data_IF_952772687783
#
_entry.id   IF_952772687783
#
_cell.length_a   1.000
_cell.length_b   1.000
_cell.length_c   1.000
_cell.angle_alpha   90.00
_cell.angle_beta   90.00
_cell.angle_gamma   90.00
#
_symmetry.space_group_name_H-M   'P 1'
#
loop_
_entity.id
_entity.type
_entity.pdbx_description
1 polymer ?
#
# COMPACT_ATOMS: atom_id res chain seq x y z
N UNK A 1 -25.64 -21.44 2.01
CA UNK A 1 -24.41 -21.35 3.14
C UNK A 1 -23.57 -22.11 3.37
N UNK A 2 -22.54 -21.83 2.82
CA UNK A 2 -21.41 -22.70 2.74
C UNK A 2 -20.60 -22.16 3.85
N UNK A 3 -19.94 -23.31 4.46
CA UNK A 3 -19.32 -23.39 6.20
C UNK A 3 -17.60 -23.31 5.33
N UNK A 4 -16.85 -22.56 5.32
CA UNK A 4 -15.38 -22.11 5.20
C UNK A 4 -14.41 -22.87 6.58
N UNK A 5 -13.63 -23.83 6.85
CA UNK A 5 -12.72 -24.34 7.54
C UNK A 5 -11.23 -23.82 6.74
N UNK A 6 -10.93 -22.79 6.35
CA UNK A 6 -9.39 -22.54 6.23
C UNK A 6 -8.61 -23.05 7.14
N UNK A 7 -7.47 -23.93 6.38
CA UNK A 7 -6.67 -24.62 7.15
C UNK A 7 -5.50 -23.47 7.31
N UNK A 8 -4.80 -23.20 8.32
CA UNK A 8 -3.85 -22.45 8.73
C UNK A 8 -2.88 -21.82 7.79
N UNK A 9 -2.61 -23.01 7.06
CA UNK A 9 -1.29 -22.73 6.53
C UNK A 9 -1.69 -21.74 5.23
N UNK A 10 -2.89 -22.04 4.43
CA UNK A 10 -3.30 -21.53 2.87
C UNK A 10 -3.89 -19.95 3.52
N UNK A 11 -4.02 -20.00 4.58
CA UNK A 11 -4.59 -18.06 4.78
C UNK A 11 -3.26 -17.48 4.83
N UNK A 12 -1.98 -17.83 5.61
CA UNK A 12 -0.82 -17.14 5.95
C UNK A 12 -0.19 -16.49 4.93
N UNK A 13 0.43 -17.81 3.54
CA UNK A 13 0.57 -17.29 2.46
C UNK A 13 -0.01 -16.21 2.05
N UNK A 14 -1.43 -15.93 2.03
CA UNK A 14 -1.96 -15.06 1.49
C UNK A 14 -1.60 -13.74 2.16
N UNK A 15 -1.74 -13.94 3.62
CA UNK A 15 -1.83 -12.64 3.83
C UNK A 15 -0.05 -11.76 3.51
N UNK A 16 1.04 -12.77 4.21
CA UNK A 16 2.38 -12.27 3.63
C UNK A 16 2.53 -11.99 2.41
N UNK A 17 2.13 -12.18 1.32
CA UNK A 17 2.59 -12.19 -0.46
C UNK A 17 1.59 -10.71 -0.15
N UNK A 18 0.57 -10.06 0.37
CA UNK A 18 -0.33 -9.50 -0.38
C UNK A 18 -0.07 -7.94 0.28
N UNK A 19 0.42 -8.01 1.70
CA UNK A 19 1.15 -7.10 2.65
C UNK A 19 2.45 -6.74 1.79
N UNK A 20 3.10 -7.66 1.69
CA UNK A 20 4.60 -7.27 0.76
C UNK A 20 4.12 -6.28 -0.28
N UNK A 21 3.10 -6.94 -1.22
CA UNK A 21 2.85 -6.01 -2.61
C UNK A 21 2.41 -4.29 -2.28
N UNK A 22 1.38 -4.50 -1.38
CA UNK A 22 1.05 -2.67 -0.87
C UNK A 22 2.15 -2.30 -0.37
N UNK A 23 3.32 -2.29 0.41
CA UNK A 23 4.38 -1.62 0.90
C UNK A 23 5.43 -1.45 -0.44
N UNK A 24 5.17 -2.20 -1.35
CA UNK A 24 6.21 -1.56 -2.91
C UNK A 24 5.21 -0.88 -3.44
N UNK A 25 4.25 -0.66 -3.87
CA UNK A 25 3.67 0.14 -4.34
C UNK A 25 3.33 1.92 -3.71
N UNK A 26 3.92 1.54 -2.91
CA UNK A 26 3.99 2.96 -1.68
C UNK A 26 5.40 3.82 -2.30
N UNK A 27 6.36 2.59 -2.13
CA UNK A 27 7.25 3.33 -2.63
C UNK A 27 7.76 3.48 -4.15
N UNK A 28 6.56 3.17 -4.81
CA UNK A 28 7.31 3.07 -6.19
C UNK A 28 6.33 3.98 -7.27
N UNK A 29 5.20 4.41 -6.62
CA UNK A 29 4.25 5.99 -6.96
C UNK A 29 4.57 6.91 -6.16
N UNK A 30 6.14 7.08 -5.09
CA UNK A 30 5.98 7.88 -4.17
C UNK A 30 7.58 8.77 -4.57
N UNK A 31 7.89 8.31 -5.72
CA UNK A 31 9.04 9.39 -6.37
C UNK A 31 9.92 8.75 -7.04
N UNK A 32 9.56 10.09 -8.14
CA UNK A 32 10.89 10.37 -9.00
C UNK A 32 11.43 12.22 -8.83
N UNK A 33 12.10 12.59 -7.88
CA UNK A 33 12.94 13.54 -7.60
C UNK A 33 13.66 13.64 -6.66
N UNK A 34 14.63 12.70 -7.10
CA UNK A 34 16.09 12.41 -6.51
C UNK A 34 17.27 13.34 -7.37
N UNK A 35 17.25 14.61 -6.96
CA UNK A 35 18.53 14.64 -7.31
C UNK A 35 19.56 14.90 -6.48
N UNK A 36 20.59 13.79 -6.83
CA UNK A 36 21.66 13.64 -6.40
C UNK A 36 22.47 15.08 -5.96
N UNK A 37 22.95 15.34 -4.38
CA UNK A 37 24.29 15.82 -4.25
C UNK A 37 24.50 15.41 -2.59
N UNK A 38 25.93 15.26 -2.76
CA UNK A 38 26.49 14.81 -1.69
C UNK A 38 26.75 15.87 -0.77
N UNK A 39 27.38 15.75 0.29
CA UNK A 39 27.38 16.95 1.59
C UNK A 39 28.88 17.50 1.59
N UNK A 40 28.59 18.69 1.10
CA UNK A 40 29.19 19.85 1.70
C UNK A 40 29.27 20.99 2.32
N UNK A 41 29.81 21.00 3.69
CA UNK A 41 29.43 22.67 4.87
C UNK A 41 29.54 23.32 4.10
N UNK A 42 28.72 25.11 5.01
CA UNK A 42 28.87 26.15 5.33
C UNK A 42 28.70 27.37 4.53
N UNK A 43 27.80 28.28 5.29
CA UNK A 43 28.00 29.92 5.47
C UNK A 43 27.94 30.18 4.29
N UNK A 44 27.29 30.92 3.39
CA UNK A 44 26.57 32.44 3.53
C UNK A 44 24.92 32.79 2.59
N UNK A 45 24.72 33.60 3.21
CA UNK A 45 23.35 34.53 2.64
C UNK A 45 23.85 36.18 2.18
N UNK A 46 23.67 35.73 1.56
CA UNK A 46 23.36 37.22 0.54
C UNK A 46 23.74 37.06 -1.17
N UNK A 47 22.45 37.74 -1.28
CA UNK A 47 22.15 38.38 -3.13
C UNK A 47 23.08 38.03 -4.43
N UNK A 48 22.50 37.66 -4.83
CA UNK A 48 22.49 38.59 -6.57
C UNK A 48 21.24 38.50 -7.10
N UNK A 49 20.04 39.32 -7.41
CA UNK A 49 19.86 39.53 -8.32
C UNK A 49 20.00 39.45 -9.81
N UNK A 50 19.44 38.59 -10.84
CA UNK A 50 19.07 39.39 -12.00
C UNK A 50 17.95 39.08 -12.76
N UNK A 51 17.59 40.14 -12.80
CA UNK A 51 16.31 40.40 -13.83
C UNK A 51 16.32 39.84 -15.19
N UNK A 52 15.21 39.18 -15.56
CA UNK A 52 15.26 38.28 -16.91
C UNK A 52 13.73 39.15 -16.89
N UNK A 53 13.66 40.33 -18.40
CA UNK A 53 12.80 40.41 -19.19
C UNK A 53 12.16 39.79 -19.80
N UNK A 54 10.79 39.10 -19.95
CA UNK A 54 10.26 38.23 -20.92
C UNK A 54 9.50 39.40 -21.42
N UNK A 55 9.71 40.02 -23.29
CA UNK A 55 8.87 40.51 -24.13
C UNK A 55 7.32 40.41 -24.01
N UNK A 56 6.51 41.31 -23.42
CA UNK A 56 5.08 41.27 -23.95
C UNK A 56 4.64 41.15 -25.49
N UNK A 57 3.52 39.42 -25.40
CA UNK A 57 3.30 39.23 -26.87
C UNK A 57 1.72 39.79 -26.50
N UNK A 58 1.14 40.71 -27.37
CA UNK A 58 -0.53 41.17 -26.84
C UNK A 58 -1.07 39.88 -27.05
N UNK A 59 -2.26 39.65 -26.37
CA UNK A 59 -3.59 38.75 -26.04
C UNK A 59 -4.24 38.83 -27.28
N UNK A 60 -4.40 37.20 -27.52
CA UNK A 60 -5.27 37.00 -28.15
C UNK A 60 -6.72 36.48 -27.99
N UNK A 61 -7.66 37.02 -28.23
CA UNK A 61 -9.19 36.73 -27.99
C UNK A 61 -9.35 35.85 -26.82
N UNK A 62 -10.25 35.76 -25.67
CA UNK A 62 -10.61 34.31 -25.14
C UNK A 62 -11.93 33.59 -26.24
N UNK A 63 -10.71 32.28 -27.06
CA UNK A 63 -11.56 31.30 -27.56
C UNK A 63 -12.26 30.74 -26.76
N UNK A 64 -13.98 30.87 -26.61
CA UNK A 64 -14.69 29.71 -25.50
C UNK A 64 -14.36 28.73 -26.02
N UNK A 65 -13.97 28.14 -24.80
CA UNK A 65 -13.56 26.60 -24.71
C UNK A 65 -14.80 25.97 -25.46
N UNK A 66 -15.09 24.96 -25.90
CA UNK A 66 -15.89 24.15 -26.42
C UNK A 66 -15.18 22.84 -25.72
N UNK A 67 -16.01 22.72 -24.73
CA UNK A 67 -16.20 21.32 -24.19
C UNK A 67 -17.04 20.16 -25.33
N UNK A 68 -16.30 19.34 -25.76
CA UNK A 68 -16.98 18.35 -26.65
C UNK A 68 -16.96 16.95 -26.00
N UNK A 69 -18.19 16.53 -25.21
CA UNK A 69 -18.50 15.21 -24.66
C UNK A 69 -18.69 14.55 -25.68
N UNK A 70 -17.83 13.78 -25.82
CA UNK A 70 -18.01 13.05 -27.20
C UNK A 70 -18.53 11.82 -26.28
N UNK A 71 -19.69 11.21 -26.24
CA UNK A 71 -20.04 10.01 -25.96
C UNK A 71 -21.56 9.98 -25.65
N UNK A 72 -22.81 10.67 -26.71
CA UNK A 72 -23.57 10.56 -27.14
C UNK A 72 -24.12 9.22 -28.89
N UNK A 73 -23.66 8.20 -28.37
CA UNK A 73 -24.57 7.36 -29.67
C UNK A 73 -25.86 7.71 -30.27
N UNK A 74 -25.94 8.87 -30.83
CA UNK A 74 -26.75 9.00 -31.12
C UNK A 74 -27.08 8.92 -32.82
N UNK A 75 -27.49 7.76 -33.04
CA UNK A 75 -28.44 7.54 -34.24
C UNK A 75 -29.62 8.62 -34.15
N UNK A 76 -30.26 9.55 -35.32
CA UNK A 76 -31.30 10.04 -35.73
C UNK A 76 -31.20 11.84 -35.32
N UNK A 77 -30.94 12.06 -36.39
CA UNK A 77 -31.76 14.07 -36.59
C UNK A 77 -32.91 14.04 -35.67
N UNK A 78 -32.39 15.33 -34.56
CA UNK A 78 -33.51 15.96 -34.95
C UNK A 78 -33.32 17.54 -33.20
N UNK A 79 -33.93 18.61 -34.14
CA UNK A 79 -33.39 19.80 -33.33
C UNK A 79 -34.18 20.11 -32.53
N UNK A 80 -33.94 20.81 -31.40
CA UNK A 80 -34.65 21.70 -30.33
C UNK A 80 -35.27 21.12 -28.89
N UNK A 81 -35.17 21.73 -28.00
CA UNK A 81 -35.31 22.24 -26.81
C UNK A 81 -35.08 21.87 -25.30
N UNK A 82 -34.67 22.40 -24.92
CA UNK A 82 -34.30 22.70 -23.30
C UNK A 82 -35.81 22.14 -22.71
N UNK A 83 -35.79 20.81 -22.69
CA UNK A 83 -37.01 19.89 -21.41
C UNK A 83 -36.42 19.32 -20.39
N UNK A 84 -36.41 19.62 -19.31
CA UNK A 84 -36.49 18.61 -17.92
C UNK A 84 -35.71 18.14 -17.59
N UNK A 85 -34.69 18.64 -16.24
CA UNK A 85 -34.33 18.22 -15.28
C UNK A 85 -34.87 17.60 -14.14
N UNK A 86 -35.60 16.40 -14.75
CA UNK A 86 -36.52 15.87 -14.10
C UNK A 86 -36.68 15.06 -15.01
N UNK A 87 -35.80 13.74 -13.75
CA UNK A 87 -35.66 12.22 -14.00
C UNK A 87 -34.62 11.63 -14.92
N UNK A 88 -33.48 12.62 -14.82
CA UNK A 88 -31.84 12.24 -15.19
C UNK A 88 -31.98 11.39 -13.89
N UNK A 89 -32.04 9.83 -13.75
CA UNK A 89 -31.29 8.92 -13.00
C UNK A 89 -29.71 9.06 -13.49
N UNK A 90 -28.63 9.45 -12.24
CA UNK A 90 -27.51 9.52 -12.39
C UNK A 90 -26.99 8.06 -13.28
N UNK A 91 -26.94 7.65 -14.05
CA UNK A 91 -26.28 6.63 -15.31
C UNK A 91 -24.58 6.10 -14.94
N UNK A 92 -23.97 5.87 -13.79
CA UNK A 92 -23.07 5.65 -13.45
C UNK A 92 -22.22 5.07 -15.12
N UNK A 93 -21.36 5.28 -15.56
CA UNK A 93 -20.65 4.92 -16.57
C UNK A 93 -20.19 3.52 -16.95
N UNK A 94 -20.57 2.36 -17.35
CA UNK A 94 -19.88 1.52 -17.38
C UNK A 94 -18.45 1.36 -17.90
N UNK A 95 -17.19 1.18 -17.05
CA UNK A 95 -15.88 1.29 -17.88
C UNK A 95 -15.22 -0.18 -18.09
N UNK A 96 -15.17 -0.33 -19.17
CA UNK A 96 -14.64 -1.04 -20.11
C UNK A 96 -12.84 -1.67 -19.26
N UNK A 97 -12.76 -2.96 -18.66
CA UNK A 97 -11.10 -3.27 -18.18
C UNK A 97 -10.61 -2.77 -19.63
N UNK A 98 -10.86 -3.32 -20.49
CA UNK A 98 -9.69 -3.61 -21.76
C UNK A 98 -9.64 -2.87 -22.63
N UNK A 99 -10.24 -1.36 -22.57
CA UNK A 99 -9.97 0.38 -23.04
C UNK A 99 -8.90 0.11 -23.40
N UNK A 100 -8.29 0.09 -24.89
CA UNK A 100 -7.35 0.38 -25.06
C UNK A 100 -6.34 1.52 -24.98
N UNK A 101 -6.71 2.37 -24.73
CA UNK A 101 -6.06 4.01 -24.60
C UNK A 101 -5.85 3.83 -23.23
N UNK A 102 -6.35 2.87 -21.96
CA UNK A 102 -5.79 2.88 -20.62
C UNK A 102 -4.67 1.63 -20.55
N UNK A 103 -4.82 0.29 -21.35
CA UNK A 103 -4.06 -0.26 -21.63
C UNK A 103 -2.97 -0.04 -22.26
N UNK A 104 -2.49 1.25 -23.01
CA UNK A 104 -1.76 1.76 -23.53
C UNK A 104 -0.59 2.51 -22.43
N UNK A 105 -1.31 2.68 -21.18
CA UNK A 105 -0.78 3.33 -20.09
C UNK A 105 -0.48 2.19 -18.89
N UNK A 106 -0.82 0.83 -19.30
CA UNK A 106 -0.80 0.27 -17.84
C UNK A 106 1.03 -0.90 -18.59
N UNK A 107 1.90 -1.46 -17.73
CA UNK A 107 2.73 -2.09 -17.53
C UNK A 107 2.98 -2.86 -16.65
N UNK A 108 3.04 -4.00 -17.18
CA UNK A 108 3.65 -5.56 -16.11
C UNK A 108 5.24 -4.86 -14.95
N UNK A 109 4.79 -4.69 -14.29
CA UNK A 109 5.54 -4.47 -13.25
C UNK A 109 7.00 -5.43 -13.67
N UNK A 110 7.80 -5.57 -13.46
CA UNK A 110 9.04 -6.42 -13.56
C UNK A 110 8.83 -7.44 -12.31
N UNK A 111 8.52 -9.09 -12.09
CA UNK A 111 8.86 -9.77 -11.15
C UNK A 111 9.96 -9.21 -10.01
N UNK A 112 9.57 -9.13 -8.66
CA UNK A 112 10.29 -9.06 -7.44
C UNK A 112 11.67 -10.07 -7.67
N UNK A 113 12.52 -9.39 -8.02
CA UNK A 113 13.94 -10.34 -8.05
C UNK A 113 14.13 -10.31 -6.39
N UNK A 114 13.54 -11.46 -5.53
CA UNK A 114 14.15 -11.89 -4.52
C UNK A 114 15.55 -12.28 -4.16
N UNK A 115 16.17 -12.49 -5.18
CA UNK A 115 17.57 -13.39 -4.71
C UNK A 115 18.71 -12.35 -4.75
N UNK A 116 18.45 -11.10 -5.68
CA UNK A 116 19.24 -9.92 -5.85
C UNK A 116 19.59 -9.19 -4.47
N UNK A 117 18.66 -9.61 -3.33
CA UNK A 117 18.89 -8.69 -1.76
C UNK A 117 19.61 -9.70 -1.08
N UNK A 118 20.40 -9.37 -0.03
CA UNK A 118 21.02 -9.43 0.77
C UNK A 118 20.25 -10.59 1.28
N UNK A 119 20.73 -12.03 1.87
CA UNK A 119 19.85 -13.22 2.69
C UNK A 119 19.59 -12.32 3.49
N UNK A 120 17.84 -12.62 4.46
CA UNK A 120 17.75 -11.82 5.31
C UNK A 120 18.31 -12.84 6.60
N UNK A 121 18.58 -11.84 7.79
CA UNK A 121 19.29 -12.75 8.56
C UNK A 121 18.18 -12.93 9.89
N UNK A 122 17.45 -12.49 9.79
CA UNK A 122 16.18 -12.83 10.87
C UNK A 122 14.68 -12.52 9.95
N UNK A 123 13.51 -13.10 10.75
CA UNK A 123 12.17 -13.16 10.51
C UNK A 123 11.48 -12.65 12.17
N UNK A 124 9.55 -12.24 11.81
CA UNK A 124 9.17 -12.34 13.10
C UNK A 124 8.58 -13.65 12.93
N UNK A 125 8.24 -14.58 14.36
CA UNK A 125 7.13 -15.47 13.74
C UNK A 125 6.31 -15.53 14.47
N UNK A 126 4.84 -15.89 14.16
CA UNK A 126 3.54 -16.17 14.53
C UNK A 126 3.45 -15.66 15.66
N UNK A 127 4.53 -15.73 16.83
CA UNK A 127 3.92 -15.28 18.07
C UNK A 127 4.47 -13.60 18.26
N UNK A 128 5.27 -13.35 17.30
CA UNK A 128 5.89 -11.62 17.42
C UNK A 128 7.05 -11.62 17.80
N UNK A 129 7.47 -12.88 17.55
CA UNK A 129 9.17 -12.81 18.64
C UNK A 129 10.42 -12.84 17.07
N UNK A 130 11.37 -12.04 17.48
CA UNK A 130 12.43 -12.39 16.14
C UNK A 130 13.40 -13.57 16.51
N UNK A 131 13.68 -14.29 15.26
CA UNK A 131 14.03 -15.25 14.82
C UNK A 131 15.20 -15.36 13.66
N UNK A 132 15.88 -16.08 14.15
CA UNK A 132 16.82 -16.30 12.92
C UNK A 132 16.68 -17.14 12.02
N UNK A 133 16.78 -16.41 10.77
CA UNK A 133 17.10 -17.34 9.28
C UNK A 133 17.45 -18.40 9.47
N UNK A 134 17.12 -19.17 8.62
CA UNK A 134 18.33 -20.67 8.08
C UNK A 134 19.79 -20.38 7.99
N UNK A 135 19.68 -18.90 7.12
CA UNK A 135 20.99 -18.07 6.60
C UNK A 135 21.57 -17.43 8.13
N UNK A 136 20.58 -16.94 8.80
CA UNK A 136 21.36 -16.40 9.91
C UNK A 136 22.02 -16.97 10.75
N UNK A 137 21.17 -18.27 11.19
CA UNK A 137 21.66 -19.51 12.11
C UNK A 137 23.37 -20.31 11.54
N UNK A 138 22.80 -20.40 10.16
CA UNK A 138 23.87 -21.59 9.46
C UNK A 138 25.47 -20.61 9.29
N UNK A 139 24.78 -19.66 8.50
CA UNK A 139 26.45 -18.44 7.89
C UNK A 139 26.70 -17.42 8.93
N UNK A 140 25.80 -17.14 9.85
CA UNK A 140 26.16 -15.46 10.51
C UNK A 140 26.89 -16.24 11.81
N UNK A 141 25.73 -17.43 12.24
CA UNK A 141 26.03 -17.46 13.80
C UNK A 141 25.39 -16.41 14.98
N UNK A 142 24.14 -17.51 15.46
CA UNK A 142 22.85 -16.36 16.36
C UNK A 142 23.55 -15.87 17.22
N UNK A 143 24.80 -16.23 18.15
CA UNK A 143 25.84 -15.86 18.78
C UNK A 143 26.43 -14.71 18.37
N UNK A 144 26.95 -14.63 17.66
CA UNK A 144 27.70 -13.29 16.86
C UNK A 144 26.43 -12.63 16.56
N UNK A 145 25.31 -12.48 16.45
CA UNK A 145 24.34 -11.37 15.73
C UNK A 145 23.91 -10.60 17.08
N UNK A 146 24.32 -9.49 17.42
CA UNK A 146 23.86 -8.67 18.02
C UNK A 146 23.13 -6.96 17.50
N UNK A 147 21.81 -6.75 18.07
CA UNK A 147 20.85 -6.14 17.27
C UNK A 147 20.52 -5.13 17.68
N UNK A 148 20.00 -4.23 17.57
CA UNK A 148 19.45 -3.16 18.19
C UNK A 148 17.83 -2.40 17.67
N UNK A 149 16.81 -2.69 18.05
CA UNK A 149 15.56 -2.19 17.85
C UNK A 149 15.15 -0.50 18.12
N UNK A 150 13.98 -0.20 17.30
CA UNK A 150 13.66 0.88 17.20
C UNK A 150 12.16 1.03 17.28
N UNK A 151 10.90 0.87 17.73
CA UNK A 151 9.53 1.53 16.86
C UNK A 151 9.56 2.84 16.88
N UNK A 152 9.25 2.90 15.31
CA UNK A 152 8.82 4.08 15.08
C UNK A 152 7.01 4.24 14.80
N UNK A 153 6.49 5.43 14.81
CA UNK A 153 5.44 5.71 14.69
C UNK A 153 5.00 7.21 13.55
N UNK A 154 3.98 6.90 12.75
CA UNK A 154 3.93 7.90 12.52
C UNK A 154 2.65 9.19 13.15
N UNK A 155 2.94 10.32 13.07
CA UNK A 155 2.57 11.41 13.70
C UNK A 155 1.68 12.10 12.83
N UNK A 156 2.54 12.52 11.18
CA UNK A 156 1.84 13.26 10.48
C UNK A 156 2.52 12.94 8.71
N UNK A 157 2.11 13.19 7.87
CA UNK A 157 2.45 12.26 6.65
C UNK A 157 3.90 12.65 6.59
N UNK A 158 4.84 13.62 6.91
CA UNK A 158 5.98 14.16 6.94
C UNK A 158 6.97 13.67 8.18
N UNK A 159 6.16 13.45 9.53
CA UNK A 159 6.87 13.25 10.78
C UNK A 159 6.53 11.85 11.29
N UNK A 160 7.85 11.25 11.75
CA UNK A 160 7.48 9.94 12.62
C UNK A 160 8.23 10.20 13.69
N UNK A 161 7.87 9.74 15.30
CA UNK A 161 8.31 9.82 16.41
C UNK A 161 8.68 8.18 16.85
N UNK A 162 10.15 8.15 17.01
CA UNK A 162 10.71 7.48 16.94
C UNK A 162 11.16 6.68 18.60
N UNK A 163 10.51 5.40 18.45
CA UNK A 163 11.03 4.68 20.37
C UNK A 163 12.38 4.07 20.42
N UNK A 164 13.32 4.66 20.73
CA UNK A 164 14.40 3.38 20.86
C UNK A 164 14.62 2.28 22.13
N UNK A 165 14.85 1.25 21.55
CA UNK A 165 14.53 0.27 22.53
C UNK A 165 15.96 -0.32 23.64
N UNK A 166 17.09 -0.23 22.58
CA UNK A 166 18.62 -0.59 22.67
C UNK A 166 18.52 -1.78 22.09
N UNK A 167 19.81 -2.49 22.67
CA UNK A 167 19.99 -4.09 22.76
C UNK A 167 19.05 -4.97 22.42
N UNK A 168 18.66 -5.86 21.73
CA UNK A 168 17.83 -7.04 21.84
C UNK A 168 17.92 -8.29 21.55
N UNK A 169 17.58 -9.37 21.84
CA UNK A 169 18.83 -10.61 21.31
C UNK A 169 17.24 -11.62 20.73
N UNK A 170 17.82 -12.47 19.87
CA UNK A 170 16.71 -13.55 19.52
C UNK A 170 15.79 -13.95 20.52
N UNK A 171 14.80 -13.85 20.13
CA UNK A 171 13.33 -14.45 20.85
C UNK A 171 12.80 -13.01 21.26
N UNK A 172 13.46 -12.30 21.11
CA UNK A 172 12.89 -11.02 21.75
C UNK A 172 11.16 -11.01 21.22
N UNK A 173 10.36 -10.15 22.02
CA UNK A 173 8.92 -10.20 21.84
C UNK A 173 8.43 -8.73 21.38
N UNK A 174 8.58 -8.73 19.86
CA UNK A 174 8.60 -6.79 19.24
C UNK A 174 6.67 -6.82 19.42
N UNK A 175 6.45 -5.98 20.51
CA UNK A 175 5.00 -6.21 20.87
C UNK A 175 4.59 -4.72 21.34
N UNK A 176 5.22 -3.58 20.99
CA UNK A 176 4.98 -2.39 21.50
C UNK A 176 4.41 -1.31 20.29
N UNK A 177 4.35 -1.49 18.76
CA UNK A 177 4.31 -0.76 17.64
C UNK A 177 4.32 -1.93 16.70
N UNK A 178 3.94 -1.87 15.62
CA UNK A 178 3.57 -2.54 14.04
C UNK A 178 4.58 -2.37 13.26
N UNK A 179 5.78 -1.26 13.75
CA UNK A 179 6.79 -0.99 12.61
C UNK A 179 7.95 -0.66 13.83
N UNK A 180 8.92 -1.90 13.57
CA UNK A 180 10.28 -1.98 13.93
C UNK A 180 11.03 -1.61 12.89
N UNK A 181 12.32 -0.73 13.34
CA UNK A 181 13.53 -0.91 12.79
C UNK A 181 14.35 -1.25 13.33
N UNK A 182 14.93 -2.52 12.98
CA UNK A 182 16.50 -3.04 13.34
C UNK A 182 17.59 -3.47 12.78
N UNK A 183 18.55 -2.95 13.41
CA UNK A 183 19.77 -2.93 12.94
C UNK A 183 20.82 -4.01 13.78
N UNK A 184 21.23 -4.86 13.06
CA UNK A 184 21.92 -5.85 13.42
C UNK A 184 23.63 -5.87 12.85
N UNK A 185 24.67 -6.58 13.71
CA UNK A 185 25.87 -6.30 13.53
C UNK A 185 26.15 -7.86 14.12
N UNK A 186 27.20 -8.59 13.09
CA UNK A 186 27.89 -9.42 13.53
C UNK A 186 29.30 -9.58 12.65
N UNK A 187 30.19 -9.64 13.71
CA UNK A 187 31.58 -9.25 13.36
C UNK A 187 31.78 -8.15 12.63
N UNK A 188 32.09 -8.23 10.99
CA UNK A 188 32.18 -6.91 9.85
C UNK A 188 30.87 -6.55 9.68
N UNK A 189 29.91 -7.63 9.32
CA UNK A 189 28.93 -7.12 8.91
C UNK A 189 27.49 -6.26 9.83
N UNK A 190 26.99 -5.69 8.55
CA UNK A 190 25.75 -4.69 9.23
C UNK A 190 24.60 -5.16 8.55
N UNK A 191 23.62 -5.79 9.14
CA UNK A 191 22.15 -5.75 8.20
C UNK A 191 21.25 -5.12 9.07
N UNK A 192 20.27 -4.54 7.94
CA UNK A 192 19.31 -3.14 8.86
C UNK A 192 18.07 -3.97 7.85
N UNK A 193 16.84 -3.79 8.77
CA UNK A 193 15.92 -4.65 8.14
C UNK A 193 14.11 -3.67 9.08
N UNK A 194 13.47 -3.36 8.29
CA UNK A 194 12.12 -2.48 9.00
C UNK A 194 11.07 -3.97 9.33
N UNK A 195 10.63 -4.51 10.20
CA UNK A 195 10.11 -5.26 10.21
C UNK A 195 7.75 -4.61 10.06
N UNK A 196 7.34 -5.51 9.96
CA UNK A 196 6.11 -4.87 10.02
C UNK A 196 5.25 -6.35 10.36
N UNK A 197 4.63 -6.10 12.45
CA UNK A 197 4.18 -6.75 12.42
C UNK A 197 2.41 -6.10 12.83
N UNK A 198 1.96 -7.36 13.66
CA UNK A 198 0.48 -6.70 14.18
C UNK A 198 1.24 -6.58 15.57
N UNK A 199 1.18 -5.42 16.81
CA UNK A 199 1.48 -5.50 17.90
C UNK A 199 -0.46 -5.70 18.56
N UNK A 200 -0.22 -6.71 19.44
CA UNK A 200 -1.30 -7.25 20.07
C UNK A 200 -1.68 -6.23 21.19
N UNK A 201 -3.11 -5.64 20.68
CA UNK A 201 -3.33 -4.95 22.12
C UNK A 201 -4.14 -5.70 23.22
N UNK A 202 -3.57 -5.99 24.02
CA UNK A 202 -4.38 -6.89 25.26
C UNK A 202 -5.76 -6.50 25.95
N UNK A 203 -5.95 -5.52 26.24
CA UNK A 203 -6.73 -4.24 26.26
C UNK A 203 -8.22 -4.87 25.25
N UNK A 204 -7.93 -4.38 23.82
CA UNK A 204 -8.59 -4.89 23.11
C UNK A 204 -9.21 -6.38 23.16
N UNK A 205 -8.18 -7.70 22.89
CA UNK A 205 -8.56 -9.03 22.88
C UNK A 205 -9.19 -9.44 24.40
N UNK A 206 -8.77 -8.77 25.62
CA UNK A 206 -9.54 -8.63 26.73
C UNK A 206 -10.84 -8.45 26.47
N UNK A 207 -11.16 -6.98 25.90
CA UNK A 207 -12.55 -6.51 25.54
C UNK A 207 -13.29 -7.32 24.91
N UNK A 208 -12.49 -8.15 23.65
CA UNK A 208 -13.15 -8.52 23.22
C UNK A 208 -13.61 -10.40 23.58
N UNK A 209 -12.55 -11.21 24.18
CA UNK A 209 -12.96 -12.09 24.70
C UNK A 209 -14.49 -12.04 25.92
N UNK A 210 -14.04 -11.20 26.82
CA UNK A 210 -15.59 -10.56 27.81
C UNK A 210 -16.86 -9.82 27.22
N UNK A 211 -16.57 -9.90 25.81
CA UNK A 211 -17.93 -9.05 25.21
C UNK A 211 -18.71 -10.62 25.17
N UNK A 212 -19.92 -10.49 25.68
CA UNK A 212 -21.27 -11.60 25.50
C UNK A 212 -21.75 -11.45 24.36
N UNK A 213 -22.05 -12.12 23.55
CA UNK A 213 -22.66 -12.28 22.16
C UNK A 213 -24.13 -12.44 22.61
N UNK A 214 -24.99 -11.85 21.46
CA UNK A 214 -26.29 -12.26 21.84
C UNK A 214 -26.82 -13.74 21.89
N UNK A 215 -27.64 -14.02 21.31
CA UNK A 215 -28.22 -15.94 21.14
C UNK A 215 -28.49 -15.83 19.69
N UNK A 216 -28.68 -14.85 19.37
CA UNK A 216 -28.74 -14.60 17.67
C UNK A 216 -27.62 -14.12 16.71
N UNK A 217 -26.44 -14.36 17.41
CA UNK A 217 -24.92 -14.00 16.77
C UNK A 217 -24.89 -14.99 16.06
N UNK A 218 -23.78 -14.80 14.64
CA UNK A 218 -23.77 -15.27 13.80
C UNK A 218 -22.42 -16.58 14.16
N UNK A 219 -21.66 -15.99 14.91
CA UNK A 219 -20.14 -16.45 15.48
C UNK A 219 -19.35 -16.39 14.13
N UNK A 220 -19.76 -15.49 13.39
CA UNK A 220 -18.76 -14.57 12.25
C UNK A 220 -17.77 -13.23 12.75
N UNK A 221 -16.29 -13.70 12.54
CA UNK A 221 -15.49 -12.29 12.44
C UNK A 221 -15.74 -11.31 11.47
N UNK A 222 -15.98 -9.97 11.52
CA UNK A 222 -15.60 -9.55 9.72
C UNK A 222 -14.21 -9.19 9.75
N UNK A 223 -13.71 -8.63 8.59
CA UNK A 223 -12.42 -7.92 8.44
C UNK A 223 -12.32 -7.21 7.33
N UNK A 224 -12.02 -6.13 7.44
CA UNK A 224 -12.64 -4.92 6.76
C UNK A 224 -11.07 -4.77 6.18
N UNK A 225 -10.58 -4.82 4.62
CA UNK A 225 -9.86 -4.72 4.01
C UNK A 225 -10.03 -3.31 2.58
N UNK A 226 -9.26 -1.99 2.49
CA UNK A 226 -9.85 -1.35 1.85
C UNK A 226 -8.01 -0.53 1.48
N UNK A 227 -8.44 -0.68 -0.66
CA UNK A 227 -7.42 0.06 -0.88
C UNK A 227 -7.50 1.65 -1.23
N UNK A 228 -6.67 2.16 -0.39
CA UNK A 228 -6.94 3.68 -1.09
C UNK A 228 -6.58 3.54 -2.28
N UNK A 229 -7.53 4.91 -3.05
CA UNK A 229 -6.95 6.00 -4.59
C UNK A 229 -7.04 4.43 -5.79
N UNK A 230 -7.84 3.50 -5.40
CA UNK A 230 -7.93 2.60 -6.31
C UNK A 230 -9.27 1.96 -7.27
N UNK A 231 -9.44 2.51 -8.40
CA UNK A 231 -10.55 1.85 -8.99
C UNK A 231 -11.06 0.38 -8.65
N UNK A 232 -12.36 0.50 -9.60
CA UNK A 232 -12.50 -1.10 -9.43
C UNK A 232 -11.69 -1.66 -10.46
N UNK A 233 -11.32 -0.99 -11.56
CA UNK A 233 -10.72 -1.40 -12.84
C UNK A 233 -9.75 -1.34 -12.67
N UNK A 234 -9.28 -0.75 -12.14
CA UNK A 234 -7.80 -0.83 -11.96
C UNK A 234 -7.21 -1.82 -11.27
N UNK A 235 -8.03 -2.18 -9.73
CA UNK A 235 -7.90 -3.37 -9.32
C UNK A 235 -8.26 -5.30 -10.12
N UNK A 236 -8.59 -4.52 -11.43
CA UNK A 236 -9.32 -5.60 -11.88
C UNK A 236 -8.15 -5.97 -13.14
N UNK A 237 -7.60 -5.20 -13.53
CA UNK A 237 -6.43 -5.02 -14.31
C UNK A 237 -5.09 -5.81 -13.50
N UNK A 238 -4.89 -4.83 -12.58
CA UNK A 238 -3.70 -5.21 -11.84
C UNK A 238 -3.61 -6.52 -11.01
N UNK A 239 -4.81 -7.20 -10.71
CA UNK A 239 -4.94 -8.41 -9.64
C UNK A 239 -5.87 -8.90 -10.93
N UNK A 240 -6.12 -9.30 -11.95
CA UNK A 240 -7.18 -10.63 -12.78
C UNK A 240 -7.40 -11.78 -12.23
N UNK A 241 -5.83 -12.19 -11.66
CA UNK A 241 -6.72 -13.99 -10.85
C UNK A 241 -6.98 -13.68 -9.23
N UNK A 242 -6.38 -12.49 -8.84
CA UNK A 242 -7.45 -12.21 -7.29
C UNK A 242 -8.79 -12.00 -7.69
N UNK A 243 -8.96 -11.30 -8.58
CA UNK A 243 -10.16 -10.84 -8.81
C UNK A 243 -11.21 -12.30 -8.88
N UNK A 244 -10.43 -13.19 -10.09
CA UNK A 244 -10.92 -14.42 -10.55
C UNK A 244 -11.56 -15.46 -9.37
N UNK A 245 -10.65 -15.35 -8.55
CA UNK A 245 -10.74 -16.33 -7.15
C UNK A 245 -11.76 -15.84 -5.87
N UNK A 246 -11.87 -14.40 -6.23
CA UNK A 246 -13.25 -13.69 -5.49
C UNK A 246 -14.14 -14.15 -5.75
N UNK A 247 -14.38 -13.83 -7.29
CA UNK A 247 -15.92 -13.89 -8.02
C UNK A 247 -16.24 -15.32 -8.10
N UNK A 248 -15.37 -16.29 -8.63
CA UNK A 248 -15.39 -17.82 -8.92
C UNK A 248 -15.46 -18.71 -7.50
N UNK A 249 -14.37 -18.32 -6.67
CA UNK A 249 -14.37 -19.32 -5.53
C UNK A 249 -15.21 -19.40 -4.24
N UNK A 250 -14.63 -17.72 -3.97
CA UNK A 250 -15.42 -17.30 -2.84
C UNK A 250 -16.56 -16.69 -2.70
N UNK A 251 -17.31 -17.05 -4.13
CA UNK A 251 -18.60 -16.45 -4.26
C UNK A 251 -19.08 -14.78 -3.88
N UNK A 252 -18.03 -13.95 -3.94
CA UNK A 252 -17.71 -12.56 -3.10
C UNK A 252 -18.55 -11.69 -4.42
N UNK A 253 -19.61 -10.73 -3.86
CA UNK A 253 -20.30 -9.80 -4.08
C UNK A 253 -19.76 -8.57 -4.32
N UNK A 254 -19.62 -8.35 -5.88
CA UNK A 254 -19.22 -7.14 -6.31
C UNK A 254 -20.29 -5.95 -6.39
N UNK A 255 -20.22 -5.10 -5.29
CA UNK A 255 -20.83 -3.80 -5.27
C UNK A 255 -20.23 -2.86 -6.43
N UNK A 256 -21.37 -2.90 -7.90
CA UNK A 256 -21.04 -1.96 -8.66
C UNK A 256 -21.51 -0.59 -8.15
N UNK A 257 -20.37 0.21 -8.39
CA UNK A 257 -21.35 1.88 -8.27
C UNK A 257 -20.57 2.60 -7.25
N UNK A 258 -20.37 1.91 -6.40
CA UNK A 258 -19.67 2.11 -5.36
C UNK A 258 -17.61 2.09 -5.64
N UNK A 259 -17.20 3.31 -5.92
CA UNK A 259 -15.38 3.44 -6.56
C UNK A 259 -15.01 2.69 -7.79
#
# INVERSE_FOLDING_TARGET
MIRFRPTPKTFICFVVAFTLFVIYYRTFFGRDSESHNQVISSNQYYSSRNSFTIPFVPTQSPSTLKINVLNFDAESKDTKSSKGIESSTCKIPKLEKDNPQILAAYHEPTPLNCEKYPQNWLFIDKDGKLQATEYGETTIGVEKIKCEASYFYRLTDMKLKWRHLGQISIGYALTEGDFTQVNCTADNQKWKHIFMNIAPKKDVIEKAEKTTHSASWSGLSVYWFAFDSLSQMAFRRSLPKTVEYLEKKMGSIVLNGYN
#
